data_IF_097431303720
#
_entry.id   IF_097431303720
#
_cell.length_a   1.000
_cell.length_b   1.000
_cell.length_c   1.000
_cell.angle_alpha   90.00
_cell.angle_beta   90.00
_cell.angle_gamma   90.00
#
_symmetry.space_group_name_H-M   'P 1'
#
loop_
_entity.id
_entity.type
_entity.pdbx_description
1 polymer ?
#
# COMPACT_ATOMS: atom_id res chain seq x y z
N UNK A 1 2.49 0.20 -2.12
CA UNK A 1 3.47 1.34 -1.95
C UNK A 1 2.36 2.61 -1.58
N UNK A 2 3.17 3.31 -0.67
CA UNK A 2 2.71 4.76 -0.56
C UNK A 2 3.51 5.42 -1.34
N UNK A 3 2.55 6.30 -2.06
CA UNK A 3 3.20 7.04 -3.42
C UNK A 3 2.82 8.78 -2.74
N UNK A 4 4.19 8.88 -2.21
CA UNK A 4 3.61 10.47 -1.62
C UNK A 4 4.03 11.51 -2.41
N UNK A 5 2.92 12.27 -3.36
CA UNK A 5 3.71 13.82 -4.44
C UNK A 5 3.21 14.81 -3.61
N UNK A 6 4.19 15.71 -3.77
CA UNK A 6 4.00 16.97 -3.50
C UNK A 6 2.83 18.15 -4.48
N UNK A 7 2.30 18.72 -3.14
CA UNK A 7 0.60 19.54 -4.31
C UNK A 7 1.09 20.70 -3.50
N UNK A 8 2.21 21.22 -3.34
CA UNK A 8 2.08 22.31 -2.75
C UNK A 8 3.04 23.21 -3.31
N UNK A 9 3.34 24.54 -3.14
CA UNK A 9 3.78 25.90 -4.17
C UNK A 9 4.40 25.98 -3.20
N UNK A 10 6.22 25.95 -2.55
CA UNK A 10 7.00 26.75 -1.47
C UNK A 10 8.26 27.05 -2.20
N UNK A 11 8.72 28.30 -2.03
CA UNK A 11 9.83 28.93 -3.04
C UNK A 11 11.01 28.60 -2.31
N UNK A 12 11.32 28.25 -1.24
CA UNK A 12 12.47 27.75 -0.19
C UNK A 12 12.90 26.23 -0.32
N UNK A 13 11.76 25.80 -1.30
CA UNK A 13 12.07 24.33 -1.25
C UNK A 13 12.28 24.06 -2.81
N UNK A 14 13.47 23.47 -2.86
CA UNK A 14 13.76 23.59 -5.00
C UNK A 14 13.21 22.19 -5.04
N UNK A 15 12.42 22.22 -6.31
CA UNK A 15 12.19 21.17 -6.70
C UNK A 15 12.91 21.08 -8.10
N UNK A 16 13.18 19.60 -8.27
CA UNK A 16 14.32 19.10 -9.35
C UNK A 16 13.82 19.65 -10.87
N UNK A 17 12.57 19.33 -11.29
CA UNK A 17 12.82 19.87 -12.74
C UNK A 17 12.28 21.41 -12.30
N UNK A 18 12.32 22.06 -11.63
CA UNK A 18 11.89 23.59 -11.71
C UNK A 18 10.25 24.03 -11.41
N UNK A 19 9.46 22.95 -11.44
CA UNK A 19 8.13 23.66 -11.02
C UNK A 19 7.82 22.20 -10.57
N UNK A 20 6.23 22.42 -9.74
CA UNK A 20 5.81 21.23 -9.02
C UNK A 20 4.88 21.29 -10.35
N UNK A 21 4.65 19.44 -10.51
CA UNK A 21 3.63 19.02 -11.49
C UNK A 21 3.39 17.72 -10.34
N UNK A 22 2.74 17.06 -9.67
CA UNK A 22 2.12 15.68 -9.20
C UNK A 22 2.36 14.84 -10.25
N UNK A 23 1.98 15.07 -10.98
CA UNK A 23 1.11 13.90 -12.52
C UNK A 23 2.66 13.80 -13.16
N UNK A 24 3.08 14.63 -13.94
CA UNK A 24 4.34 14.18 -14.05
C UNK A 24 5.55 13.71 -13.29
N UNK A 25 5.19 13.57 -11.90
CA UNK A 25 6.12 13.08 -10.65
C UNK A 25 6.03 11.71 -10.66
N UNK A 26 4.35 11.61 -10.42
CA UNK A 26 3.76 10.16 -10.38
C UNK A 26 4.14 9.09 -11.66
N UNK A 27 4.07 9.77 -13.22
CA UNK A 27 4.53 9.25 -14.21
C UNK A 27 5.98 8.56 -14.19
N UNK A 28 6.86 9.41 -13.73
CA UNK A 28 8.47 9.22 -13.43
C UNK A 28 8.63 7.91 -12.85
N UNK A 29 8.34 8.05 -11.39
CA UNK A 29 8.33 6.97 -10.55
C UNK A 29 7.53 5.65 -11.00
N UNK A 30 6.36 5.73 -11.58
CA UNK A 30 5.43 5.05 -12.17
C UNK A 30 6.35 4.06 -13.05
N UNK A 31 6.96 4.72 -14.17
CA UNK A 31 7.85 4.28 -15.19
C UNK A 31 9.17 3.44 -14.36
N UNK A 32 9.43 4.15 -13.31
CA UNK A 32 11.06 3.54 -12.73
C UNK A 32 10.46 2.43 -12.24
N UNK A 33 9.77 2.15 -11.50
CA UNK A 33 9.35 0.77 -11.21
C UNK A 33 8.52 -0.41 -12.29
N UNK A 34 8.47 0.20 -13.16
CA UNK A 34 7.40 -0.58 -14.33
C UNK A 34 8.98 -0.83 -15.12
N UNK A 35 9.84 -0.50 -15.20
CA UNK A 35 11.15 -0.79 -16.05
C UNK A 35 12.22 -1.91 -14.77
N UNK A 36 11.97 -1.63 -13.36
CA UNK A 36 12.78 -2.26 -12.30
C UNK A 36 11.86 -3.89 -12.13
N UNK A 37 10.90 -3.84 -12.44
CA UNK A 37 9.90 -5.51 -12.45
C UNK A 37 9.82 -6.06 -13.97
N UNK A 38 10.39 -4.91 -15.21
CA UNK A 38 10.62 -5.41 -16.48
C UNK A 38 12.18 -6.25 -16.12
N UNK A 39 12.58 -6.09 -16.08
CA UNK A 39 14.24 -6.13 -15.87
C UNK A 39 13.70 -7.60 -15.00
N UNK A 40 13.55 -7.51 -13.46
CA UNK A 40 13.11 -8.65 -13.16
C UNK A 40 12.31 -9.94 -14.00
N UNK A 41 11.70 -9.49 -14.58
CA UNK A 41 10.42 -10.70 -14.97
C UNK A 41 11.61 -11.12 -16.47
N UNK A 42 12.25 -10.11 -17.44
CA UNK A 42 13.24 -10.81 -18.12
C UNK A 42 13.88 -11.88 -17.63
N UNK A 43 14.47 -11.60 -16.95
CA UNK A 43 15.71 -12.81 -15.95
C UNK A 43 15.34 -13.31 -15.56
N UNK A 44 14.08 -13.22 -15.14
CA UNK A 44 13.16 -14.80 -14.45
C UNK A 44 12.91 -16.13 -15.46
N UNK A 45 12.04 -15.02 -17.06
CA UNK A 45 11.78 -15.64 -18.17
C UNK A 45 13.25 -16.22 -18.64
N UNK A 46 14.38 -15.53 -18.76
CA UNK A 46 15.45 -16.65 -19.42
C UNK A 46 15.74 -17.69 -18.21
N UNK A 47 15.57 -18.35 -17.07
CA UNK A 47 15.82 -19.55 -16.14
C UNK A 47 14.64 -20.37 -15.87
N UNK A 48 13.16 -19.44 -16.11
CA UNK A 48 12.14 -20.50 -16.57
C UNK A 48 11.78 -21.45 -17.35
N UNK A 49 12.21 -21.07 -18.96
CA UNK A 49 11.96 -21.49 -20.41
C UNK A 49 12.42 -22.61 -20.54
N UNK A 50 13.65 -22.77 -20.17
CA UNK A 50 14.07 -23.76 -20.66
C UNK A 50 13.11 -25.33 -19.40
N UNK A 51 12.86 -25.11 -18.69
CA UNK A 51 11.97 -26.00 -17.38
C UNK A 51 10.57 -26.11 -18.33
N UNK A 52 10.25 -25.10 -18.44
CA UNK A 52 8.36 -25.01 -19.24
C UNK A 52 8.37 -25.38 -19.99
N UNK A 53 9.55 -25.47 -21.42
CA UNK A 53 9.72 -25.87 -22.74
C UNK A 53 9.87 -27.29 -22.83
N UNK A 54 10.74 -27.68 -22.00
CA UNK A 54 11.35 -29.30 -22.31
C UNK A 54 11.32 -29.97 -20.92
N UNK A 55 10.96 -29.78 -19.93
CA UNK A 55 10.76 -30.11 -18.54
C UNK A 55 9.68 -30.73 -18.05
N UNK A 56 8.63 -30.33 -19.11
CA UNK A 56 7.25 -30.81 -18.44
C UNK A 56 7.15 -30.53 -17.33
N UNK A 57 7.72 -29.57 -16.38
CA UNK A 57 7.69 -29.30 -14.87
C UNK A 57 6.23 -28.32 -15.16
N UNK A 58 4.83 -28.60 -14.74
CA UNK A 58 3.68 -27.84 -14.57
C UNK A 58 3.97 -26.61 -13.60
N UNK A 59 4.46 -26.42 -12.80
CA UNK A 59 4.97 -24.98 -12.00
C UNK A 59 5.19 -24.51 -12.77
N UNK A 60 6.81 -24.57 -13.76
CA UNK A 60 7.53 -23.84 -14.81
C UNK A 60 6.91 -23.73 -15.59
N UNK A 61 5.89 -23.78 -16.04
CA UNK A 61 4.50 -23.58 -17.34
C UNK A 61 3.89 -22.70 -17.06
N UNK A 62 3.60 -22.39 -15.35
CA UNK A 62 2.42 -21.58 -15.45
C UNK A 62 3.13 -20.23 -14.89
N UNK A 63 4.44 -20.50 -14.28
CA UNK A 63 4.70 -19.15 -14.37
C UNK A 63 5.78 -18.55 -15.23
N UNK A 64 5.91 -19.26 -16.32
CA UNK A 64 6.33 -18.68 -17.44
C UNK A 64 5.69 -18.01 -18.64
N UNK A 65 4.08 -18.76 -18.10
CA UNK A 65 3.10 -18.01 -18.64
C UNK A 65 2.46 -16.50 -18.12
N UNK A 66 2.66 -16.33 -16.95
CA UNK A 66 2.47 -15.31 -16.08
C UNK A 66 3.64 -14.72 -16.26
N UNK A 67 4.82 -14.80 -16.74
CA UNK A 67 5.99 -13.63 -16.42
C UNK A 67 5.86 -13.18 -17.96
N UNK A 68 5.31 -13.86 -19.01
CA UNK A 68 4.89 -13.17 -20.29
C UNK A 68 4.03 -12.49 -20.48
N UNK A 69 3.00 -12.66 -19.83
CA UNK A 69 1.26 -11.66 -19.58
C UNK A 69 1.82 -10.14 -18.85
N UNK A 70 2.94 -10.68 -17.85
CA UNK A 70 3.62 -9.40 -16.91
C UNK A 70 4.60 -8.69 -17.80
N UNK A 71 5.17 -9.40 -18.71
CA UNK A 71 6.17 -8.56 -20.00
C UNK A 71 5.51 -7.82 -20.65
N UNK A 72 4.31 -8.37 -21.29
CA UNK A 72 3.30 -7.50 -22.52
C UNK A 72 2.89 -6.13 -21.71
N UNK A 73 2.60 -6.09 -20.49
CA UNK A 73 1.88 -5.04 -19.74
C UNK A 73 2.41 -4.30 -19.05
N UNK A 74 4.00 -4.53 -19.07
CA UNK A 74 4.67 -3.60 -18.30
C UNK A 74 5.84 -3.15 -19.86
N UNK A 75 5.88 -3.50 -20.97
CA UNK A 75 6.20 -3.24 -22.45
C UNK A 75 5.27 -2.21 -22.79
N UNK A 76 3.90 -1.72 -22.71
CA UNK A 76 2.89 -1.32 -22.90
C UNK A 76 2.65 0.21 -21.67
N UNK A 77 3.89 0.03 -20.70
CA UNK A 77 3.95 1.05 -19.72
C UNK A 77 2.47 1.03 -19.05
N UNK A 78 2.32 -0.28 -18.41
CA UNK A 78 0.94 -0.39 -17.37
C UNK A 78 2.03 -1.37 -16.05
N UNK A 79 1.35 -0.73 -15.34
CA UNK A 79 2.08 -2.10 -13.72
C UNK A 79 1.56 -3.36 -13.82
N UNK A 80 2.19 -4.30 -13.70
CA UNK A 80 1.56 -5.40 -13.51
C UNK A 80 0.78 -5.92 -12.72
N UNK A 81 -0.02 -5.10 -11.65
CA UNK A 81 -1.05 -5.15 -10.97
C UNK A 81 -2.61 -5.50 -12.20
N UNK A 82 -2.37 -4.98 -13.35
CA UNK A 82 -3.30 -4.56 -13.95
C UNK A 82 -4.05 -6.78 -14.80
N UNK A 83 -2.85 -7.37 -14.62
CA UNK A 83 -2.97 -8.30 -15.39
C UNK A 83 -3.61 -9.25 -14.24
N UNK A 84 -4.66 -10.12 -14.68
CA UNK A 84 -5.47 -10.64 -13.72
C UNK A 84 -4.89 -12.43 -13.79
N UNK A 85 -5.25 -12.51 -12.32
CA UNK A 85 -5.00 -13.90 -12.21
C UNK A 85 -5.75 -14.94 -12.34
N UNK A 86 -5.68 -16.18 -13.04
CA UNK A 86 -6.21 -16.69 -13.06
C UNK A 86 -6.80 -17.93 -12.08
N UNK A 87 -5.96 -18.31 -11.69
CA UNK A 87 -6.13 -19.17 -10.32
C UNK A 87 -5.15 -19.47 -9.00
N UNK A 88 -5.30 -20.29 -8.32
CA UNK A 88 -4.50 -19.78 -7.03
C UNK A 88 -2.76 -20.29 -7.29
N UNK A 89 -2.73 -21.01 -8.20
CA UNK A 89 -1.38 -21.57 -8.46
C UNK A 89 -0.47 -20.47 -9.38
N UNK A 90 -1.52 -19.54 -10.12
CA UNK A 90 -0.35 -18.08 -10.48
C UNK A 90 -0.51 -17.00 -9.61
N UNK A 91 -1.74 -16.84 -8.67
CA UNK A 91 -1.56 -16.00 -7.07
C UNK A 91 -0.29 -16.49 -6.45
N UNK A 92 -0.10 -17.85 -5.94
CA UNK A 92 1.14 -17.97 -5.25
C UNK A 92 2.78 -17.96 -6.36
N UNK A 93 2.21 -18.19 -7.77
CA UNK A 93 3.46 -17.74 -8.37
C UNK A 93 4.14 -16.59 -8.34
N UNK A 94 2.74 -15.53 -8.81
CA UNK A 94 2.84 -13.63 -8.54
C UNK A 94 3.79 -13.49 -7.43
N UNK A 95 3.17 -14.06 -6.04
CA UNK A 95 3.27 -13.83 -4.82
C UNK A 95 5.24 -14.12 -4.78
N UNK A 96 5.90 -15.25 -5.60
CA UNK A 96 7.16 -15.85 -5.30
C UNK A 96 7.67 -14.58 -6.31
N UNK A 97 7.42 -13.63 -6.83
CA UNK A 97 8.06 -12.80 -7.84
C UNK A 97 8.60 -11.62 -7.47
N UNK A 98 7.80 -11.06 -6.01
CA UNK A 98 8.15 -9.79 -5.57
C UNK A 98 8.32 -9.08 -6.17
N UNK A 99 7.19 -8.66 -7.25
CA UNK A 99 7.29 -7.35 -8.15
C UNK A 99 6.74 -6.52 -7.17
N UNK A 100 7.44 -5.09 -7.90
CA UNK A 100 7.12 -4.16 -7.21
C UNK A 100 5.72 -3.41 -7.57
N UNK A 101 5.07 -3.22 -9.45
CA UNK A 101 4.04 -3.28 -9.47
C UNK A 101 2.98 -3.59 -9.12
N UNK A 102 2.92 -4.94 -8.82
CA UNK A 102 2.06 -6.10 -8.18
C UNK A 102 1.23 -5.74 -7.25
N UNK A 103 1.94 -4.71 -6.62
CA UNK A 103 1.45 -4.14 -4.72
C UNK A 103 0.34 -3.29 -5.14
N UNK A 104 -0.75 -3.31 -4.20
CA UNK A 104 -1.83 -2.26 -4.09
C UNK A 104 -0.60 -0.73 -3.90
N UNK A 105 -1.71 0.04 -4.74
CA UNK A 105 -0.66 1.99 -3.95
C UNK A 105 -2.06 2.72 -3.46
N UNK A 106 -0.96 3.37 -2.53
CA UNK A 106 -2.27 4.38 -2.21
C UNK A 106 -1.64 5.46 -2.31
N UNK A 107 -2.00 6.66 -2.65
CA UNK A 107 -0.95 7.98 -3.17
C UNK A 107 -1.53 8.82 -2.10
N UNK A 108 -0.27 9.63 -1.99
CA UNK A 108 -0.49 10.48 -0.21
C UNK A 108 -0.03 12.00 -1.22
N UNK A 109 -1.52 12.84 -1.43
CA UNK A 109 -1.14 14.22 -1.86
C UNK A 109 -0.28 14.92 -0.66
N UNK A 110 0.57 15.33 -0.30
CA UNK A 110 1.15 16.38 0.58
C UNK A 110 1.03 17.51 0.02
N UNK A 111 0.07 18.16 0.74
CA UNK A 111 -0.33 19.98 0.69
C UNK A 111 0.17 20.97 2.11
N UNK A 112 0.40 21.87 1.56
CA UNK A 112 0.04 23.08 2.43
C UNK A 112 -1.04 22.99 3.58
N UNK A 113 -1.12 24.24 4.70
CA UNK A 113 -1.79 23.79 5.76
C UNK A 113 -3.49 24.36 5.00
N UNK A 114 -3.85 25.32 4.17
CA UNK A 114 -4.27 26.01 4.28
C UNK A 114 -5.50 24.78 3.16
N UNK A 115 -4.70 24.04 2.81
CA UNK A 115 -5.41 22.58 1.60
C UNK A 115 -5.60 21.48 1.87
N UNK A 116 -5.39 21.26 3.47
CA UNK A 116 -5.24 20.02 4.43
C UNK A 116 -6.51 19.66 4.25
N UNK A 117 -7.65 20.05 4.57
CA UNK A 117 -9.18 20.00 4.58
C UNK A 117 -9.40 19.71 3.19
N UNK A 118 -9.41 20.40 2.12
CA UNK A 118 -10.24 20.24 0.77
C UNK A 118 -9.47 19.78 0.08
N UNK A 119 -8.24 19.87 -0.28
CA UNK A 119 -6.96 19.76 -1.16
C UNK A 119 -7.24 20.93 -1.92
N UNK A 120 -6.36 20.87 -3.22
CA UNK A 120 -6.43 21.83 -3.93
C UNK A 120 -6.15 21.62 -5.52
N UNK A 121 -5.70 22.50 -6.91
CA UNK A 121 -5.57 22.59 -8.36
C UNK A 121 -4.81 20.96 -8.53
N UNK A 122 -3.60 20.72 -7.84
CA UNK A 122 -2.86 19.75 -7.73
C UNK A 122 -3.78 18.30 -7.18
N UNK A 123 -3.73 18.25 -5.88
CA UNK A 123 -5.18 16.86 -5.90
C UNK A 123 -5.96 16.68 -6.74
N UNK A 124 -7.01 17.59 -7.28
CA UNK A 124 -7.72 17.24 -8.29
C UNK A 124 -7.23 17.01 -9.73
N UNK A 125 -5.61 17.25 -10.07
CA UNK A 125 -5.01 16.85 -11.09
C UNK A 125 -4.78 15.32 -10.73
N UNK A 126 -3.87 15.45 -9.92
CA UNK A 126 -3.87 13.65 -9.15
C UNK A 126 -5.05 12.75 -9.54
N UNK A 127 -5.99 12.95 -8.78
CA UNK A 127 -7.70 12.21 -8.55
C UNK A 127 -7.72 12.14 -10.03
N UNK A 128 -7.93 13.08 -11.12
CA UNK A 128 -8.46 12.93 -12.62
C UNK A 128 -7.30 11.87 -13.05
N UNK A 129 -5.88 11.94 -12.81
CA UNK A 129 -5.13 10.86 -13.84
C UNK A 129 -4.73 9.55 -12.83
N UNK A 130 -5.39 9.33 -11.88
CA UNK A 130 -5.46 8.10 -11.38
C UNK A 130 -7.02 7.15 -11.49
N UNK A 131 -7.98 8.19 -12.30
CA UNK A 131 -9.01 7.70 -12.67
C UNK A 131 -9.18 6.20 -13.62
N UNK A 132 -9.29 5.49 -13.17
CA UNK A 132 -9.16 3.75 -13.69
C UNK A 132 -8.06 3.29 -13.07
N UNK A 133 -7.32 3.34 -12.43
CA UNK A 133 -6.94 2.82 -11.23
C UNK A 133 -7.50 2.28 -10.02
N UNK A 134 -7.29 1.16 -9.35
CA UNK A 134 -7.53 0.33 -8.01
C UNK A 134 -6.58 0.90 -6.80
N UNK A 135 -6.86 2.23 -7.00
CA UNK A 135 -5.81 2.99 -5.97
C UNK A 135 -6.70 4.06 -5.29
N UNK A 136 -6.42 4.07 -3.80
CA UNK A 136 -7.53 5.19 -2.83
C UNK A 136 -6.16 6.66 -3.23
N UNK A 137 -6.83 7.86 -2.57
CA UNK A 137 -5.89 9.35 -2.44
C UNK A 137 -6.18 9.47 -1.24
N UNK A 138 -5.44 9.83 -0.27
CA UNK A 138 -5.70 10.74 0.53
C UNK A 138 -4.65 12.10 0.89
N UNK A 139 -5.30 13.14 1.06
CA UNK A 139 -4.76 14.53 1.30
C UNK A 139 -4.35 15.00 2.75
N UNK A 140 -2.79 15.23 2.93
CA UNK A 140 -2.09 15.51 4.20
C UNK A 140 -0.90 16.49 3.99
N UNK A 141 -1.47 17.38 5.34
CA UNK A 141 -0.31 18.26 5.30
C UNK A 141 0.79 18.04 6.27
N UNK A 142 2.07 17.73 5.53
CA UNK A 142 3.24 16.85 6.80
C UNK A 142 3.58 18.62 7.72
N UNK A 143 3.52 19.07 7.35
CA UNK A 143 3.37 20.34 8.39
C UNK A 143 2.51 20.58 9.65
N UNK A 144 1.57 20.06 9.35
CA UNK A 144 0.45 20.45 10.52
C UNK A 144 0.64 19.09 10.84
N UNK A 145 0.39 17.91 10.48
CA UNK A 145 0.86 16.37 11.16
C UNK A 145 2.20 16.93 12.15
N UNK A 146 3.71 17.65 11.85
CA UNK A 146 4.41 17.91 12.62
C UNK A 146 3.93 18.80 14.14
N UNK A 147 3.19 20.00 13.66
CA UNK A 147 2.59 20.90 14.69
C UNK A 147 1.69 20.00 15.54
N UNK A 148 1.24 18.79 15.24
CA UNK A 148 0.62 18.06 15.92
C UNK A 148 1.23 17.27 16.87
N UNK A 149 2.26 16.41 16.35
CA UNK A 149 3.08 15.91 17.20
C UNK A 149 4.04 16.77 17.85
N UNK A 150 4.36 17.86 17.87
CA UNK A 150 4.93 18.85 18.86
C UNK A 150 3.79 19.07 20.41
N UNK A 151 2.42 19.12 20.28
CA UNK A 151 1.86 18.49 21.29
C UNK A 151 1.60 17.95 21.97
N UNK A 152 1.58 17.98 23.43
CA UNK A 152 2.11 17.30 24.63
C UNK A 152 0.72 16.35 25.15
N UNK A 153 -0.73 17.15 24.93
CA UNK A 153 -1.72 16.60 25.56
C UNK A 153 -2.86 16.28 24.43
N UNK A 154 -3.55 15.45 24.96
CA UNK A 154 -4.85 15.13 23.49
C UNK A 154 -5.91 16.11 23.62
N UNK A 155 -5.90 16.79 24.50
CA UNK A 155 -6.28 17.76 24.48
C UNK A 155 -6.60 19.02 23.67
N UNK A 156 -5.19 19.23 23.44
CA UNK A 156 -4.58 20.72 22.70
C UNK A 156 -4.51 19.56 21.43
N UNK A 157 -4.31 18.43 21.09
CA UNK A 157 -4.24 18.03 19.80
C UNK A 157 -5.69 17.72 19.00
N UNK A 158 -6.81 18.06 19.84
CA UNK A 158 -8.36 17.93 19.45
C UNK A 158 -8.66 19.56 19.24
N UNK A 159 -8.07 20.46 20.26
CA UNK A 159 -8.44 22.45 19.51
C UNK A 159 -8.24 22.55 18.38
N UNK A 160 -6.48 21.80 18.40
CA UNK A 160 -5.82 22.23 17.06
C UNK A 160 -6.52 21.76 16.00
N UNK A 161 -6.79 20.31 16.12
CA UNK A 161 -7.69 20.08 14.28
C UNK A 161 -8.96 20.51 14.24
N UNK A 162 -9.46 21.24 16.01
CA UNK A 162 -10.86 21.58 15.66
C UNK A 162 -10.81 22.59 14.69
N UNK A 163 -9.57 23.66 15.21
CA UNK A 163 -8.97 24.96 14.49
C UNK A 163 -9.24 25.09 13.21
N UNK A 164 -8.48 23.90 12.95
CA UNK A 164 -8.04 23.73 11.19
C UNK A 164 -9.13 23.14 10.81
N UNK A 165 -10.44 22.90 11.49
CA UNK A 165 -11.30 22.28 10.88
C UNK A 165 -11.10 20.98 10.34
N UNK A 166 -10.34 20.02 10.94
CA UNK A 166 -10.25 18.22 10.68
C UNK A 166 -10.71 17.54 11.34
N UNK A 167 -10.96 16.62 11.54
CA UNK A 167 -12.11 15.71 12.33
C UNK A 167 -10.82 14.91 12.69
N UNK A 168 -9.57 14.23 12.60
CA UNK A 168 -8.75 13.51 12.75
C UNK A 168 -7.34 14.14 12.11
N UNK A 169 -6.29 13.67 12.57
CA UNK A 169 -4.99 13.71 11.68
C UNK A 169 -4.73 12.97 10.80
N UNK A 170 -4.03 13.52 9.53
CA UNK A 170 -3.78 12.95 8.50
C UNK A 170 -3.00 11.79 8.92
N UNK A 171 -2.19 11.73 10.20
CA UNK A 171 -1.34 10.17 10.08
C UNK A 171 -2.63 9.33 10.38
N UNK A 172 -3.66 9.34 11.21
CA UNK A 172 -4.63 8.55 11.38
C UNK A 172 -5.22 8.12 10.40
N UNK A 173 -5.71 8.87 9.51
CA UNK A 173 -6.25 8.51 8.05
C UNK A 173 -5.44 7.63 7.23
N UNK A 174 -4.15 7.89 7.65
CA UNK A 174 -3.48 7.11 6.13
C UNK A 174 -3.32 6.04 6.76
N UNK A 175 -3.23 5.54 8.46
CA UNK A 175 -2.95 4.40 9.12
C UNK A 175 -4.25 3.68 8.51
N UNK A 176 -5.37 4.34 8.78
CA UNK A 176 -6.76 3.78 8.37
C UNK A 176 -7.12 2.95 7.00
N UNK A 177 -6.08 3.75 6.00
CA UNK A 177 -6.06 3.79 4.96
C UNK A 177 -5.42 2.40 4.36
N UNK A 178 -4.32 2.73 5.09
CA UNK A 178 -3.05 1.29 4.90
C UNK A 178 -3.98 -0.07 5.23
N UNK A 179 -4.42 0.17 6.34
CA UNK A 179 -4.90 -1.26 7.26
C UNK A 179 -6.23 -1.64 5.83
N UNK A 180 -7.02 -1.08 5.37
CA UNK A 180 -8.11 -1.30 4.15
C UNK A 180 -7.36 -1.73 3.27
N UNK A 181 -6.51 -0.82 2.94
CA UNK A 181 -5.50 -1.31 1.87
C UNK A 181 -5.07 -2.37 1.61
N UNK A 182 -4.66 -3.16 2.33
CA UNK A 182 -4.15 -4.45 3.16
C UNK A 182 -4.96 -5.46 3.64
N UNK A 183 -6.06 -4.90 3.34
CA UNK A 183 -6.74 -6.01 4.20
C UNK A 183 -6.55 -6.29 5.63
N UNK A 184 -5.78 -5.66 6.27
CA UNK A 184 -5.86 -5.59 8.18
C UNK A 184 -6.48 -5.25 8.93
N UNK A 185 -7.17 -6.24 9.63
CA UNK A 185 -7.50 -5.93 11.13
C UNK A 185 -6.60 -5.77 12.24
N UNK A 186 -7.47 -6.15 13.78
CA UNK A 186 -6.29 -5.59 14.87
C UNK A 186 -7.76 -6.80 15.79
N UNK A 187 -7.12 -7.37 16.98
CA UNK A 187 -7.15 -7.87 17.99
C UNK A 187 -6.33 -7.43 19.15
N UNK A 188 -6.87 -7.17 20.37
CA UNK A 188 -6.33 -7.08 21.31
C UNK A 188 -5.82 -8.53 22.42
N UNK A 189 -4.94 -8.93 22.56
CA UNK A 189 -4.87 -9.70 24.06
C UNK A 189 -4.62 -8.88 25.56
N UNK A 190 -5.42 -9.68 26.54
CA UNK A 190 -4.77 -8.76 27.62
C UNK A 190 -4.84 -9.87 28.64
N UNK A 191 -3.38 -10.33 29.20
CA UNK A 191 -3.12 -10.75 30.48
C UNK A 191 -2.45 -10.27 31.49
N UNK A 192 -2.43 -10.78 32.72
CA UNK A 192 -1.62 -10.00 33.96
C UNK A 192 -0.88 -9.05 33.36
N UNK A 193 0.18 -9.90 32.40
CA UNK A 193 1.60 -9.62 32.39
C UNK A 193 1.87 -8.60 31.55
N UNK A 194 1.07 -8.13 30.11
CA UNK A 194 1.07 -7.77 29.37
C UNK A 194 -0.75 -7.69 28.46
N UNK A 195 -0.64 -6.67 27.97
CA UNK A 195 -1.94 -5.93 27.12
C UNK A 195 -1.04 -6.08 25.27
N UNK A 196 -2.00 -6.55 24.16
CA UNK A 196 -0.63 -6.51 22.93
C UNK A 196 -1.95 -6.23 22.06
N UNK A 197 -1.09 -5.80 20.85
CA UNK A 197 -2.17 -5.36 19.62
C UNK A 197 -1.73 -6.64 19.09
N UNK A 198 -2.24 -7.00 18.18
CA UNK A 198 -1.88 -8.02 16.93
C UNK A 198 -2.67 -7.59 15.65
N UNK A 199 -1.87 -7.79 14.57
CA UNK A 199 -2.36 -7.48 13.49
C UNK A 199 -2.83 -8.77 12.52
N UNK A 200 -3.74 -9.07 11.58
CA UNK A 200 -4.18 -10.12 11.32
C UNK A 200 -5.17 -9.76 9.93
N UNK A 201 -5.23 -10.73 8.87
CA UNK A 201 -5.65 -10.51 7.45
C UNK A 201 -7.48 -10.57 7.71
N UNK A 202 -8.19 -9.90 7.39
CA UNK A 202 -9.18 -9.53 7.22
C UNK A 202 -10.18 -11.13 6.78
N UNK A 203 -10.86 -11.77 7.54
CA UNK A 203 -11.70 -12.83 6.58
C UNK A 203 -10.54 -13.75 7.71
N UNK A 204 -9.81 -13.99 8.07
CA UNK A 204 -8.55 -15.40 9.08
C UNK A 204 -9.77 -15.49 10.01
N UNK A 205 -9.88 -16.56 10.29
CA UNK A 205 -10.58 -17.67 11.59
C UNK A 205 -9.64 -18.05 12.55
N UNK A 206 -10.05 -17.80 13.87
CA UNK A 206 -9.74 -17.91 14.90
C UNK A 206 -8.58 -18.87 15.12
N UNK A 207 -8.35 -19.83 14.74
CA UNK A 207 -7.09 -20.12 14.41
C UNK A 207 -5.82 -19.67 13.88
N UNK A 208 -6.35 -19.74 12.98
CA UNK A 208 -5.06 -18.06 11.85
C UNK A 208 -4.76 -17.08 12.85
N UNK A 209 -5.72 -16.30 13.50
CA UNK A 209 -5.82 -15.57 14.30
C UNK A 209 -4.48 -16.01 15.57
N UNK A 210 -5.07 -16.97 16.23
CA UNK A 210 -4.15 -17.65 17.38
C UNK A 210 -2.70 -17.73 17.19
N UNK A 211 -2.21 -18.04 15.28
CA UNK A 211 -0.78 -18.09 14.90
C UNK A 211 -0.27 -16.88 14.70
N UNK A 212 -0.80 -15.82 14.84
CA UNK A 212 -0.03 -14.75 14.73
C UNK A 212 0.45 -14.33 16.24
N UNK A 213 0.12 -14.58 17.30
CA UNK A 213 0.64 -14.61 18.54
C UNK A 213 1.52 -15.57 18.55
N UNK A 214 1.26 -16.79 18.31
CA UNK A 214 2.40 -18.37 17.98
C UNK A 214 1.68 -19.09 17.34
N UNK A 215 2.64 -19.87 16.24
CA UNK A 215 2.27 -20.72 15.75
C UNK A 215 1.61 -21.97 16.32
N UNK A 216 2.00 -22.51 17.11
CA UNK A 216 1.50 -23.63 17.88
C UNK A 216 0.50 -23.30 18.83
N UNK A 217 -0.13 -21.97 18.84
CA UNK A 217 -1.23 -21.76 19.40
C UNK A 217 -2.42 -22.18 17.85
N UNK A 218 -2.08 -21.96 16.40
CA UNK A 218 -3.07 -22.09 15.19
C UNK A 218 -3.15 -23.62 15.14
N UNK A 219 -2.41 -24.65 15.64
CA UNK A 219 -1.94 -26.23 15.82
C UNK A 219 -3.01 -26.90 16.87
N UNK A 220 -2.83 -26.12 17.79
CA UNK A 220 -3.76 -26.72 19.33
C UNK A 220 -4.32 -25.67 19.64
N UNK A 221 -5.31 -24.61 18.44
CA UNK A 221 -6.20 -23.80 19.25
C UNK A 221 -7.48 -24.70 19.23
N UNK A 222 -8.02 -24.67 20.48
CA UNK A 222 -9.47 -25.36 20.92
C UNK A 222 -10.66 -24.18 20.84
N UNK A 223 -10.03 -23.24 21.61
CA UNK A 223 -11.34 -21.98 21.76
C UNK A 223 -10.88 -20.87 22.29
N UNK A 224 -11.39 -19.38 22.18
CA UNK A 224 -10.99 -18.41 22.57
C UNK A 224 -12.59 -17.73 23.55
N UNK A 225 -12.15 -17.17 24.15
CA UNK A 225 -13.13 -16.08 24.84
C UNK A 225 -12.55 -15.25 24.20
N UNK A 226 -13.72 -13.85 23.39
CA UNK A 226 -13.94 -13.19 23.32
C UNK A 226 -14.81 -12.21 23.27
N UNK A 227 -14.48 -10.86 23.69
CA UNK A 227 -14.87 -9.37 24.17
C UNK A 227 -15.28 -8.65 23.26
N UNK A 228 -16.30 -7.97 23.25
CA UNK A 228 -16.06 -6.77 21.85
C UNK A 228 -15.80 -5.49 23.11
N UNK A 229 -14.64 -5.20 22.31
CA UNK A 229 -13.81 -3.73 22.76
C UNK A 229 -15.35 -2.83 21.73
N UNK A 230 -15.86 -1.86 22.83
CA UNK A 230 -16.89 -0.70 22.89
C UNK A 230 -16.31 0.12 22.40
#
# INVERSE_FOLDING_TARGET
IIHVLRCFDNGNIVHVDGSVDPVRDKEIIDTELQLKDLETVETRIKRVEKLANVGGDKQAKIEYGLLLRYKEALEQGKSARVVELENEEEVAASKNMFLLTTKPVLYVCNVDDTSAKEGNQYVDAVRNAIQGEDAELIIISAQTEADIAELETYEEKQMFLEDMGLEESGCNRLIKAIYSLLNLETFITAGEMEVKAWTYRKGWKAPQCAGVIHTDFEKGFIRAEVIKYE
#
